data_IF_154570801603
#
_entry.id   IF_154570801603
#
_cell.length_a   1.000
_cell.length_b   1.000
_cell.length_c   1.000
_cell.angle_alpha   90.00
_cell.angle_beta   90.00
_cell.angle_gamma   90.00
#
_symmetry.space_group_name_H-M   'P 1'
#
loop_
_entity.id
_entity.type
_entity.pdbx_description
1 polymer ?
#
# COMPACT_ATOMS: atom_id res chain seq x y z
N UNK A 1 -17.07 -9.33 -6.22
CA UNK A 1 -14.93 -9.71 -6.21
C UNK A 1 -14.77 -8.64 -5.02
N UNK A 2 -14.32 -8.76 -4.33
CA UNK A 2 -13.66 -7.60 -3.50
C UNK A 2 -12.73 -6.97 -4.21
N UNK A 3 -12.75 -5.45 -4.71
CA UNK A 3 -12.13 -4.77 -5.38
C UNK A 3 -10.38 -4.28 -4.37
N UNK A 4 -9.60 -4.39 -4.93
CA UNK A 4 -8.79 -4.06 -4.88
C UNK A 4 -8.01 -3.34 -5.38
N UNK A 5 -7.31 -1.75 -4.88
CA UNK A 5 -6.97 -0.83 -5.82
C UNK A 5 -5.04 -0.48 -4.83
N UNK A 6 -4.16 -0.90 -5.76
CA UNK A 6 -2.58 -0.69 -5.60
C UNK A 6 -2.30 0.36 -5.99
N UNK A 7 -1.62 1.20 -5.30
CA UNK A 7 -1.19 2.30 -5.62
C UNK A 7 0.15 2.47 -5.36
N UNK A 8 1.03 2.48 -6.20
CA UNK A 8 2.71 2.20 -5.98
C UNK A 8 3.72 3.76 -6.33
N UNK A 9 4.37 4.16 -5.55
CA UNK A 9 5.54 4.86 -6.28
C UNK A 9 6.85 3.88 -5.88
N UNK A 10 7.81 4.42 -7.15
CA UNK A 10 8.82 3.49 -7.31
C UNK A 10 9.85 4.23 -8.48
N UNK A 11 11.30 4.27 -7.79
CA UNK A 11 12.18 5.06 -8.68
C UNK A 11 13.15 3.64 -9.51
N UNK A 12 13.59 2.77 -8.53
CA UNK A 12 14.34 1.37 -9.15
C UNK A 12 13.84 0.14 -9.62
N UNK A 13 12.44 0.03 -9.48
CA UNK A 13 12.07 -1.16 -9.71
C UNK A 13 11.26 -1.66 -8.79
N UNK A 14 11.56 -1.64 -7.02
CA UNK A 14 11.47 -2.76 -5.77
C UNK A 14 9.75 -2.25 -5.59
N UNK A 15 9.42 -1.57 -5.58
CA UNK A 15 7.63 -1.09 -4.90
C UNK A 15 6.98 -1.74 -5.94
N UNK A 16 7.32 -1.32 -7.02
CA UNK A 16 6.55 -2.11 -8.75
C UNK A 16 6.37 -3.25 -8.52
N UNK A 17 7.68 -3.76 -8.34
CA UNK A 17 7.81 -5.39 -7.84
C UNK A 17 6.86 -5.84 -6.70
N UNK A 18 6.94 -5.11 -5.29
CA UNK A 18 6.16 -5.09 -4.28
C UNK A 18 4.30 -5.29 -5.07
N UNK A 19 4.24 -3.60 -5.59
CA UNK A 19 2.84 -4.23 -6.01
C UNK A 19 2.71 -5.14 -6.89
N UNK A 20 3.01 -5.56 -7.80
CA UNK A 20 3.21 -6.65 -8.41
C UNK A 20 2.61 -8.08 -7.70
N UNK A 21 3.52 -8.75 -6.93
CA UNK A 21 3.66 -10.00 -5.81
C UNK A 21 2.07 -9.44 -5.16
N UNK A 22 1.53 -8.72 -4.26
CA UNK A 22 0.56 -8.45 -4.24
C UNK A 22 -0.73 -8.91 -5.42
N UNK A 23 -0.52 -8.03 -6.17
CA UNK A 23 -1.44 -7.91 -7.41
C UNK A 23 -1.73 -9.73 -7.89
N UNK A 24 -0.50 -10.11 -7.90
CA UNK A 24 -0.58 -12.02 -7.79
C UNK A 24 -1.49 -12.71 -6.75
N UNK A 25 -1.20 -12.10 -5.73
CA UNK A 25 -1.57 -12.97 -5.14
C UNK A 25 -3.37 -12.61 -4.32
N UNK A 26 -3.61 -11.37 -4.57
CA UNK A 26 -5.06 -11.04 -4.58
C UNK A 26 -5.78 -11.43 -5.61
N UNK A 27 -5.27 -12.07 -7.07
CA UNK A 27 -6.01 -12.74 -8.00
C UNK A 27 -6.00 -14.14 -7.72
N UNK A 28 -4.82 -14.79 -7.46
CA UNK A 28 -5.43 -16.00 -6.29
C UNK A 28 -6.88 -15.75 -5.44
N UNK A 29 -6.79 -14.87 -4.39
CA UNK A 29 -7.78 -14.69 -3.98
C UNK A 29 -8.80 -14.49 -4.66
N UNK A 30 -8.84 -14.93 -5.40
CA UNK A 30 -10.03 -14.19 -6.51
C UNK A 30 -10.68 -12.79 -6.00
N UNK A 31 -9.63 -12.16 -6.27
CA UNK A 31 -10.26 -10.23 -5.86
C UNK A 31 -10.12 -9.79 -7.50
N UNK A 32 -10.94 -8.65 -7.78
CA UNK A 32 -10.83 -7.66 -9.11
C UNK A 32 -9.47 -6.37 -8.16
N UNK A 33 -8.12 -7.12 -8.93
CA UNK A 33 -7.26 -5.79 -8.69
C UNK A 33 -6.82 -4.64 -9.74
N UNK A 34 -6.89 -3.56 -9.22
CA UNK A 34 -6.62 -2.59 -9.98
C UNK A 34 -5.31 -2.21 -9.75
N UNK A 35 -3.75 -2.48 -10.31
CA UNK A 35 -2.70 -1.58 -9.80
C UNK A 35 -2.70 -0.42 -10.99
N UNK A 36 -1.86 0.48 -9.98
CA UNK A 36 -1.53 1.41 -11.06
C UNK A 36 -0.41 2.48 -10.40
N UNK A 37 0.32 3.58 -10.73
CA UNK A 37 1.26 4.03 -10.61
C UNK A 37 1.23 5.30 -9.80
N UNK A 38 1.12 6.04 -8.89
CA UNK A 38 1.20 7.25 -8.60
C UNK A 38 0.66 8.50 -8.97
N UNK A 39 1.40 8.61 -9.58
CA UNK A 39 1.56 9.68 -10.90
C UNK A 39 0.26 9.64 -11.68
N UNK A 40 -0.17 8.84 -11.91
CA UNK A 40 -1.08 8.26 -12.93
C UNK A 40 -2.67 7.70 -11.98
N UNK A 41 -2.27 8.00 -10.66
CA UNK A 41 -3.76 7.60 -10.29
C UNK A 41 -4.42 9.11 -9.59
N UNK A 42 -5.66 8.87 -9.11
CA UNK A 42 -6.32 10.28 -8.22
C UNK A 42 -6.36 9.58 -6.85
N UNK A 43 -6.38 9.80 -6.16
CA UNK A 43 -6.67 9.37 -4.70
C UNK A 43 -8.13 8.56 -4.62
N UNK A 44 -9.11 9.35 -4.78
CA UNK A 44 -9.98 9.19 -4.89
C UNK A 44 -10.84 8.11 -5.38
N UNK A 45 -10.05 6.99 -6.32
CA UNK A 45 -9.96 5.91 -6.72
C UNK A 45 -10.36 4.54 -5.61
N UNK A 46 -9.72 5.28 -4.48
CA UNK A 46 -9.66 4.28 -2.99
C UNK A 46 -11.30 4.39 -2.33
N UNK A 47 -11.69 5.21 -2.93
CA UNK A 47 -13.08 5.32 -2.70
C UNK A 47 -14.25 4.17 -3.28
N UNK A 48 -13.73 3.72 -4.56
CA UNK A 48 -14.18 2.67 -5.35
C UNK A 48 -14.13 1.24 -5.05
N UNK A 49 -13.06 1.39 -4.08
CA UNK A 49 -12.24 -0.33 -4.07
C UNK A 49 -13.08 -0.67 -2.60
N UNK A 50 -12.67 -2.05 -1.90
CA UNK A 50 -12.88 -2.39 -1.20
C UNK A 50 -11.62 -2.39 -0.04
N UNK A 51 -10.31 -2.86 -0.46
CA UNK A 51 -8.89 -2.66 -0.06
C UNK A 51 -8.05 -1.61 -0.64
N UNK A 52 -7.71 -0.85 0.02
CA UNK A 52 -6.68 0.31 -0.19
C UNK A 52 -5.36 0.04 -0.62
N UNK A 53 -4.63 -0.16 -1.10
CA UNK A 53 -2.99 -0.27 -0.74
C UNK A 53 -1.89 0.61 -1.06
N UNK A 54 -0.87 1.31 -0.51
CA UNK A 54 0.25 1.99 -0.75
C UNK A 54 1.11 0.97 -0.72
N UNK A 55 1.95 1.30 -2.15
CA UNK A 55 3.30 0.32 -2.03
C UNK A 55 4.30 1.45 -2.15
N UNK A 56 5.06 2.31 -1.33
CA UNK A 56 5.98 3.42 -0.99
C UNK A 56 7.07 3.27 -0.93
N UNK A 57 8.51 3.83 -1.46
CA UNK A 57 9.92 4.40 -1.28
C UNK A 57 9.89 5.28 0.13
N UNK A 58 11.16 5.37 0.56
CA UNK A 58 10.99 6.42 1.36
C UNK A 58 11.99 7.10 0.44
N UNK A 59 11.83 8.76 0.79
CA UNK A 59 12.61 9.73 -0.32
C UNK A 59 13.61 10.28 1.12
N UNK A 60 14.85 11.24 0.84
CA UNK A 60 16.02 12.02 1.70
C UNK A 60 15.04 12.58 2.69
N UNK A 61 15.43 11.91 3.94
CA UNK A 61 15.33 12.44 5.15
C UNK A 61 13.69 12.19 5.69
N UNK A 62 13.52 11.11 5.02
CA UNK A 62 12.50 10.24 5.67
C UNK A 62 10.99 10.79 5.10
N UNK A 63 11.00 11.32 3.83
CA UNK A 63 10.19 11.96 3.48
C UNK A 63 9.76 10.97 2.00
N UNK A 64 7.78 11.58 2.38
CA UNK A 64 7.06 10.54 1.20
C UNK A 64 7.80 11.16 -0.47
N UNK A 65 8.03 10.11 -1.16
CA UNK A 65 8.50 10.46 -2.89
C UNK A 65 7.85 12.16 -3.28
N UNK A 66 8.69 12.86 -4.13
CA UNK A 66 7.67 13.73 -4.92
C UNK A 66 6.98 13.47 -5.54
N UNK A 67 6.67 12.58 -6.67
CA UNK A 67 5.92 12.10 -7.41
C UNK A 67 4.47 11.44 -6.40
N UNK A 68 4.82 11.66 -4.92
CA UNK A 68 3.66 10.80 -4.42
C UNK A 68 2.81 11.91 -3.12
N UNK A 69 3.66 13.08 -3.83
CA UNK A 69 3.18 14.11 -2.55
C UNK A 69 2.07 14.74 -2.91
N UNK A 70 1.54 15.32 -3.97
CA UNK A 70 0.30 15.78 -4.41
C UNK A 70 -0.87 14.25 -4.23
N UNK A 71 -0.65 13.23 -4.35
CA UNK A 71 -1.52 11.84 -4.22
C UNK A 71 -1.51 11.76 -2.27
N UNK A 72 -0.47 11.79 -1.80
CA UNK A 72 -0.53 11.98 -0.58
C UNK A 72 -1.59 12.85 0.28
N UNK A 73 -0.91 14.17 -0.12
CA UNK A 73 -1.83 15.73 0.33
C UNK A 73 -2.97 15.59 0.08
N UNK A 74 -3.22 15.34 -0.89
CA UNK A 74 -5.15 15.09 -1.53
C UNK A 74 -5.80 13.80 -0.76
N UNK A 75 -5.02 12.97 -0.02
CA UNK A 75 -5.84 11.65 0.30
C UNK A 75 -6.25 12.57 2.14
N UNK A 76 -5.78 13.50 2.22
CA UNK A 76 -6.37 13.54 3.69
C UNK A 76 -7.47 14.44 3.70
N UNK A 77 -8.37 14.65 2.77
CA UNK A 77 -9.04 15.09 2.77
C UNK A 77 -10.36 14.07 2.38
N UNK A 78 -10.16 13.13 1.99
CA UNK A 78 -10.60 11.48 2.11
C UNK A 78 -11.88 10.92 3.19
N UNK A 79 -12.95 10.52 2.51
CA UNK A 79 -13.40 9.60 3.86
C UNK A 79 -13.43 7.98 3.26
N UNK A 80 -12.93 7.07 3.89
CA UNK A 80 -12.27 5.45 3.50
C UNK A 80 -13.14 5.20 4.81
N UNK A 81 -13.93 5.64 5.36
CA UNK A 81 -15.37 4.89 6.72
C UNK A 81 -15.23 3.56 6.03
N UNK A 82 -15.39 1.92 6.59
CA UNK A 82 -15.62 1.35 5.79
C UNK A 82 -14.84 0.71 4.54
N UNK A 83 -13.19 0.93 4.53
CA UNK A 83 -12.67 0.53 3.30
C UNK A 83 -11.99 -0.09 4.66
N UNK A 84 -10.94 -1.34 3.93
CA UNK A 84 -9.41 -1.62 4.52
C UNK A 84 -8.04 -1.27 3.84
N UNK A 85 -7.27 -1.07 4.60
CA UNK A 85 -6.02 -0.40 4.22
C UNK A 85 -4.83 -1.10 4.25
N UNK A 86 -3.95 -1.39 3.57
CA UNK A 86 -2.41 -1.48 4.12
C UNK A 86 -1.22 -0.60 3.42
N UNK A 87 -0.96 -0.76 4.30
CA UNK A 87 0.56 -0.11 3.90
C UNK A 87 2.14 -0.76 3.30
N UNK A 88 3.11 -0.50 2.76
CA UNK A 88 4.13 -1.53 2.30
C UNK A 88 4.97 -0.62 1.57
N UNK A 89 6.59 -1.30 1.55
CA UNK A 89 7.13 0.20 0.68
C UNK A 89 8.81 -0.62 1.33
N UNK A 90 9.46 -0.15 -0.29
CA UNK A 90 11.04 -0.41 0.31
C UNK A 90 11.88 0.35 0.80
N UNK A 91 13.14 0.00 1.77
CA UNK A 91 14.22 1.24 2.29
C UNK A 91 15.10 0.44 2.14
N UNK A 92 16.21 1.58 2.77
CA UNK A 92 17.75 1.28 2.75
C UNK A 92 18.19 1.73 4.24
N UNK A 93 18.35 0.33 5.00
CA UNK A 93 18.44 0.20 6.62
C UNK A 93 20.30 0.91 6.59
N UNK A 94 20.75 1.63 5.83
CA UNK A 94 21.80 2.43 5.58
C UNK A 94 21.35 4.02 5.75
N UNK A 95 19.84 4.31 6.02
CA UNK A 95 19.56 5.36 6.40
C UNK A 95 18.96 5.28 7.38
N UNK A 96 18.91 6.18 8.52
CA UNK A 96 17.82 6.25 9.88
C UNK A 96 16.70 6.33 9.85
N UNK A 97 16.10 6.82 8.91
CA UNK A 97 14.78 6.84 8.26
C UNK A 97 14.11 5.88 7.88
N UNK A 98 14.00 4.32 8.12
CA UNK A 98 13.71 3.01 7.87
C UNK A 98 12.31 3.33 6.80
N UNK A 99 11.74 3.27 5.82
CA UNK A 99 10.73 3.24 5.11
C UNK A 99 9.48 3.99 6.25
N UNK A 100 9.98 5.39 6.53
CA UNK A 100 9.65 6.43 7.31
C UNK A 100 7.78 6.97 6.37
N UNK A 101 8.11 6.94 5.08
CA UNK A 101 7.09 6.92 4.24
C UNK A 101 5.24 5.70 3.92
N UNK A 102 6.18 4.84 5.03
CA UNK A 102 5.13 3.72 5.04
C UNK A 102 4.66 4.13 5.91
N UNK A 103 5.36 4.65 7.13
CA UNK A 103 4.52 5.16 8.65
C UNK A 103 3.72 6.36 8.04
N UNK A 104 4.01 7.19 7.46
CA UNK A 104 2.96 8.37 6.76
C UNK A 104 1.82 7.99 6.07
N UNK A 105 1.69 7.19 5.45
CA UNK A 105 0.88 6.55 4.81
C UNK A 105 0.00 6.29 5.63
N UNK A 106 0.19 4.79 6.58
CA UNK A 106 -0.64 4.00 7.44
C UNK A 106 -1.04 5.39 8.07
N UNK A 107 -0.92 6.55 8.80
CA UNK A 107 -1.24 7.19 9.72
C UNK A 107 -2.57 8.21 9.25
N UNK A 108 -1.87 8.79 7.50
CA UNK A 108 -3.37 9.03 6.70
C UNK A 108 -4.28 8.26 6.74
N UNK A 109 -3.91 7.13 6.10
CA UNK A 109 -5.03 6.24 6.32
C UNK A 109 -6.19 5.91 7.90
N UNK A 110 -5.38 5.72 8.79
CA UNK A 110 -5.80 6.32 9.87
C UNK A 110 -6.89 6.93 10.38
N UNK A 111 -6.37 8.64 9.45
CA UNK A 111 -7.00 9.72 9.21
C UNK A 111 -8.09 9.54 8.68
N UNK A 112 -8.38 9.02 7.59
CA UNK A 112 -9.81 8.77 6.95
C UNK A 112 -10.45 7.99 7.09
N UNK A 113 -10.10 7.68 8.10
CA UNK A 113 -11.33 6.41 9.00
C UNK A 113 -11.36 5.46 8.43
N UNK A 114 -10.60 4.74 6.95
CA UNK A 114 -10.28 3.61 6.83
C UNK A 114 -9.73 2.55 8.31
N UNK A 115 -10.00 0.88 8.00
CA UNK A 115 -9.66 -0.19 8.66
C UNK A 115 -8.38 -0.73 8.48
N UNK A 116 -7.06 -0.47 9.26
CA UNK A 116 -6.06 -1.39 9.17
C UNK A 116 -6.06 -2.55 8.95
N UNK A 117 -5.71 -3.70 8.04
CA UNK A 117 -6.52 -5.10 7.96
C UNK A 117 -5.01 -5.80 8.03
N UNK A 118 -3.65 -5.16 7.95
CA UNK A 118 -2.53 -6.14 8.32
C UNK A 118 -1.47 -4.86 8.77
N UNK A 119 -0.51 -5.24 9.64
CA UNK A 119 0.79 -4.15 9.86
C UNK A 119 1.22 -4.58 8.42
N UNK A 120 1.72 -3.47 8.75
CA UNK A 120 2.86 -2.86 7.48
C UNK A 120 4.02 -3.52 6.93
N UNK A 121 4.23 -3.54 6.02
CA UNK A 121 5.56 -4.36 5.46
C UNK A 121 6.77 -3.53 5.22
N UNK A 122 7.62 -3.78 5.43
CA UNK A 122 9.00 -2.76 5.41
C UNK A 122 10.04 -3.70 4.87
N UNK A 123 10.25 -3.56 3.52
CA UNK A 123 11.51 -4.12 2.61
C UNK A 123 12.34 -3.43 3.09
N UNK A 124 13.86 -4.34 2.85
CA UNK A 124 15.16 -4.19 2.27
C UNK A 124 15.53 -3.84 1.04
N UNK A 125 15.57 -3.00 0.19
CA UNK A 125 15.84 -3.11 -1.12
C UNK A 125 15.28 -3.73 -1.82
N UNK A 126 15.39 -4.80 -2.80
CA UNK A 126 14.76 -5.82 -3.33
C UNK A 126 14.28 -6.88 -2.90
N UNK A 127 12.78 -7.27 -2.96
CA UNK A 127 12.09 -8.05 -2.17
C UNK A 127 12.68 -9.61 -2.42
N UNK A 128 13.31 -10.01 -1.17
CA UNK A 128 13.56 -11.32 -1.73
C UNK A 128 12.16 -12.77 -1.29
N UNK A 129 12.62 -13.85 -0.99
CA UNK A 129 11.84 -14.93 -0.45
C UNK A 129 11.19 -14.97 0.66
N UNK A 130 11.48 -14.29 1.53
CA UNK A 130 11.44 -14.77 2.50
C UNK A 130 10.20 -12.87 2.91
N UNK A 131 10.62 -12.08 2.07
CA UNK A 131 9.92 -10.54 1.95
C UNK A 131 8.31 -11.46 1.07
N UNK A 132 8.59 -12.31 -0.30
CA UNK A 132 7.58 -12.53 -0.84
C UNK A 132 6.44 -13.46 -0.32
N UNK A 133 7.07 -13.93 0.58
CA UNK A 133 6.29 -14.99 1.62
C UNK A 133 5.26 -13.93 3.21
N UNK A 134 6.06 -12.88 3.40
CA UNK A 134 5.37 -12.08 3.97
C UNK A 134 4.07 -11.22 3.47
N UNK A 135 4.44 -11.22 2.12
CA UNK A 135 3.69 -9.93 1.10
C UNK A 135 2.11 -10.93 1.06
N UNK A 136 2.86 -12.50 0.92
CA UNK A 136 2.05 -12.95 0.73
C UNK A 136 0.23 -13.21 1.47
N UNK A 137 1.18 -13.51 3.28
CA UNK A 137 0.31 -13.08 4.38
C UNK A 137 0.17 -12.03 4.90
N UNK A 138 0.34 -10.58 4.49
CA UNK A 138 -0.23 -9.50 4.24
C UNK A 138 -1.13 -9.12 3.94
N UNK A 139 -1.12 -9.43 2.15
CA UNK A 139 -2.36 -9.68 1.40
C UNK A 139 -3.67 -10.62 1.96
N UNK A 140 -3.51 -11.70 2.24
CA UNK A 140 -4.28 -12.44 3.19
C UNK A 140 -5.18 -12.06 4.45
N UNK A 141 -4.33 -11.63 4.99
CA UNK A 141 -4.80 -10.65 6.16
C UNK A 141 -5.70 -9.63 5.54
N UNK A 142 -4.94 -8.85 5.06
CA UNK A 142 -6.23 -7.72 4.16
C UNK A 142 -7.55 -7.95 4.07
N UNK A 143 -7.19 -8.99 2.92
CA UNK A 143 -8.51 -10.22 2.57
C UNK A 143 -9.44 -10.30 3.48
N UNK A 144 -8.77 -11.08 4.50
CA UNK A 144 -9.68 -11.85 5.73
C UNK A 144 -10.36 -10.30 6.45
N UNK A 145 -9.67 -9.08 6.45
CA UNK A 145 -10.31 -8.37 7.30
C UNK A 145 -11.08 -7.76 6.41
N UNK A 146 -11.08 -7.55 5.02
CA UNK A 146 -12.64 -7.16 4.20
C UNK A 146 -13.53 -8.34 4.01
N UNK A 147 -13.40 -9.63 4.09
CA UNK A 147 -14.38 -10.32 4.19
C UNK A 147 -14.60 -10.67 5.92
N UNK A 148 -14.54 -9.86 6.39
CA UNK A 148 -14.78 -9.87 7.85
C UNK A 148 -15.89 -8.49 8.09
N UNK A 149 -15.45 -7.68 7.38
CA UNK A 149 -16.08 -6.52 7.17
C UNK A 149 -17.59 -6.65 6.57
N UNK A 150 -17.91 -7.56 5.61
CA UNK A 150 -18.27 -8.14 4.59
C UNK A 150 -18.20 -7.28 2.84
N UNK A 151 -16.89 -6.75 2.98
CA UNK A 151 -16.61 -6.49 1.70
C UNK A 151 -16.23 -7.01 0.73
#
# INVERSE_FOLDING_TARGET
MTKVKIVYASITGNDEDIAYVLTEKFEELNADVEMSEVSQTDPSDFEDADICIIASYTYDQGIVPEEALDFYEDMEDLDLTGKVYGTCGSGDTFYEDFCSAVDEFAKTFDETGATKGAESVKIELEPEQDDIDNLDKFAEQLYKTAKEMGL
#
